data_IF_166443413961
#
_entry.id   IF_166443413961
#
_cell.length_a   1.000
_cell.length_b   1.000
_cell.length_c   1.000
_cell.angle_alpha   90.00
_cell.angle_beta   90.00
_cell.angle_gamma   90.00
#
_symmetry.space_group_name_H-M   'P 1'
#
loop_
_entity.id
_entity.type
_entity.pdbx_description
1 polymer ?
#
# COMPACT_ATOMS: atom_id res chain seq x y z
N UNK A 1 10.23 -2.00 1.24
CA UNK A 1 11.75 -1.67 1.23
C UNK A 1 12.09 -1.92 2.88
N UNK A 2 11.48 -1.91 4.12
CA UNK A 2 12.19 -2.17 5.26
C UNK A 2 10.95 -2.96 6.20
N UNK A 3 10.08 -3.47 5.55
CA UNK A 3 8.97 -4.06 6.04
C UNK A 3 8.98 -5.23 7.24
N UNK A 4 10.15 -5.76 6.97
CA UNK A 4 10.63 -7.26 7.51
C UNK A 4 11.59 -6.57 9.01
N UNK A 5 12.26 -5.85 8.69
CA UNK A 5 12.91 -5.16 9.39
C UNK A 5 12.35 -4.12 10.48
N UNK A 6 11.64 -3.50 10.26
CA UNK A 6 10.24 -2.88 11.24
C UNK A 6 9.62 -3.57 11.41
N UNK A 7 9.00 -4.40 11.18
CA UNK A 7 8.81 -5.81 11.97
C UNK A 7 9.28 -6.54 12.79
N UNK A 8 10.33 -7.03 12.30
CA UNK A 8 11.21 -7.37 14.17
C UNK A 8 11.64 -6.46 15.11
N UNK A 9 11.66 -5.15 14.67
CA UNK A 9 12.02 -3.97 15.70
C UNK A 9 10.46 -3.82 16.04
N UNK A 10 9.47 -4.00 16.14
CA UNK A 10 7.97 -3.90 15.95
C UNK A 10 7.59 -4.72 17.35
N UNK A 11 8.12 -5.93 17.05
CA UNK A 11 7.50 -7.20 17.87
C UNK A 11 8.81 -7.45 18.98
N UNK A 12 9.91 -6.69 18.61
CA UNK A 12 11.11 -6.43 19.98
C UNK A 12 10.61 -5.52 20.94
N UNK A 13 10.21 -4.17 20.47
CA UNK A 13 9.77 -3.37 21.30
C UNK A 13 8.32 -3.72 22.18
N UNK A 14 7.42 -4.51 21.38
CA UNK A 14 5.85 -4.89 21.81
C UNK A 14 6.29 -5.52 23.01
N UNK A 15 7.07 -6.61 22.88
CA UNK A 15 7.62 -7.74 24.19
C UNK A 15 9.02 -7.38 24.91
N UNK A 16 9.40 -6.44 24.68
CA UNK A 16 10.88 -5.87 25.55
C UNK A 16 10.90 -6.53 26.85
N UNK A 17 9.91 -6.61 27.69
CA UNK A 17 10.26 -7.63 28.90
C UNK A 17 10.53 -9.01 28.89
N UNK A 18 9.81 -9.59 27.29
CA UNK A 18 10.62 -10.94 26.80
C UNK A 18 11.26 -10.88 26.44
N UNK A 19 12.24 -10.16 26.03
CA UNK A 19 13.61 -10.14 25.32
C UNK A 19 14.43 -9.55 25.96
N UNK A 20 14.49 -8.89 27.09
CA UNK A 20 15.09 -8.98 28.56
C UNK A 20 14.92 -9.73 29.69
N UNK A 21 14.13 -10.34 29.73
CA UNK A 21 14.05 -11.95 30.87
C UNK A 21 15.04 -12.76 29.63
N UNK A 22 14.66 -13.32 28.55
CA UNK A 22 15.38 -13.98 27.75
C UNK A 22 17.31 -13.59 27.91
N UNK A 23 17.60 -12.09 27.93
CA UNK A 23 18.70 -12.08 27.84
C UNK A 23 18.68 -11.95 26.02
N UNK A 24 17.93 -11.88 25.03
CA UNK A 24 17.54 -11.96 23.47
C UNK A 24 18.43 -10.71 23.00
N UNK A 25 18.46 -9.52 23.40
CA UNK A 25 18.85 -8.37 23.02
C UNK A 25 19.48 -8.69 21.47
N UNK A 26 20.77 -9.00 22.07
CA UNK A 26 22.45 -9.66 21.06
C UNK A 26 21.24 -10.35 19.84
N UNK A 27 20.71 -11.16 19.61
CA UNK A 27 19.84 -12.33 18.76
C UNK A 27 18.46 -11.62 17.92
N UNK A 28 18.16 -10.49 18.74
CA UNK A 28 17.33 -9.33 17.78
C UNK A 28 18.47 -8.72 17.43
N UNK A 29 19.04 -7.76 17.61
CA UNK A 29 20.04 -6.96 17.20
C UNK A 29 20.54 -7.48 15.57
N UNK A 30 21.15 -8.73 15.92
CA UNK A 30 21.61 -9.33 15.14
C UNK A 30 20.60 -9.97 13.76
N UNK A 31 19.24 -10.28 13.83
CA UNK A 31 18.53 -10.61 13.23
C UNK A 31 18.00 -9.64 12.82
N UNK A 32 17.82 -7.92 12.90
CA UNK A 32 17.13 -6.58 12.46
C UNK A 32 18.27 -6.69 11.48
N UNK A 33 19.55 -6.43 12.35
CA UNK A 33 20.56 -5.76 11.04
C UNK A 33 21.02 -6.42 9.80
N UNK A 34 20.65 -7.97 10.19
CA UNK A 34 20.78 -9.02 8.62
C UNK A 34 19.48 -8.73 7.89
N UNK A 35 18.36 -8.11 8.17
CA UNK A 35 17.39 -7.90 7.72
C UNK A 35 17.29 -6.75 6.57
N UNK A 36 18.44 -5.74 7.63
CA UNK A 36 18.63 -4.37 6.78
C UNK A 36 19.44 -4.58 5.50
N UNK A 37 20.05 -5.75 5.48
CA UNK A 37 21.43 -5.81 4.57
C UNK A 37 20.95 -5.63 3.17
N UNK A 38 19.45 -6.33 2.80
CA UNK A 38 19.06 -6.32 1.46
C UNK A 38 18.37 -4.98 1.29
N UNK A 39 17.73 -4.53 2.02
CA UNK A 39 17.23 -2.94 1.59
C UNK A 39 18.28 -1.77 0.93
N UNK A 40 19.04 -2.24 2.64
CA UNK A 40 20.46 -1.29 1.95
C UNK A 40 21.33 -1.24 1.01
N UNK A 41 21.07 -2.85 0.03
CA UNK A 41 21.95 -3.00 -1.48
C UNK A 41 20.87 -3.01 -2.15
N UNK A 42 19.24 -2.80 -1.63
CA UNK A 42 19.01 -2.43 -2.84
C UNK A 42 18.88 -0.88 -3.22
N UNK A 43 18.40 0.14 -1.74
CA UNK A 43 18.68 1.33 -1.74
C UNK A 43 19.94 1.83 -2.44
N UNK A 44 21.19 1.52 -2.75
CA UNK A 44 22.28 1.76 -3.22
C UNK A 44 22.58 1.94 -4.74
N UNK A 45 21.56 0.16 -5.01
CA UNK A 45 21.63 -0.07 -6.87
C UNK A 45 20.50 1.08 -7.09
N UNK A 46 19.26 1.59 -6.49
CA UNK A 46 18.47 2.20 -6.87
C UNK A 46 18.87 3.33 -6.98
N UNK A 47 19.46 4.37 -5.98
CA UNK A 47 20.50 5.19 -5.90
C UNK A 47 21.64 5.41 -7.34
N UNK A 48 22.24 4.37 -7.98
CA UNK A 48 23.14 4.54 -8.81
C UNK A 48 22.29 4.49 -10.37
N UNK A 49 21.46 3.71 -10.23
CA UNK A 49 20.21 3.79 -11.78
C UNK A 49 19.04 4.65 -11.16
N UNK A 50 18.83 5.45 -10.22
CA UNK A 50 18.18 6.68 -9.99
C UNK A 50 19.22 8.01 -11.03
N UNK A 51 20.69 7.61 -9.79
CA UNK A 51 21.52 8.79 -10.42
C UNK A 51 21.64 9.00 -12.02
N UNK A 52 22.13 7.55 -12.61
CA UNK A 52 22.04 7.44 -13.68
C UNK A 52 20.95 7.94 -14.67
N UNK A 53 20.15 7.60 -14.83
CA UNK A 53 19.09 7.93 -14.87
C UNK A 53 18.73 9.50 -14.74
N UNK A 54 19.35 10.03 -14.07
CA UNK A 54 18.87 11.79 -13.65
C UNK A 54 19.88 12.67 -14.77
N UNK A 55 21.03 12.22 -14.16
CA UNK A 55 22.25 12.94 -15.51
C UNK A 55 22.32 12.32 -16.66
N UNK A 56 21.72 11.45 -17.39
CA UNK A 56 21.10 11.12 -18.83
C UNK A 56 20.17 12.17 -19.21
N UNK A 57 19.31 12.27 -18.07
CA UNK A 57 18.03 12.98 -18.39
C UNK A 57 18.40 14.33 -18.94
N UNK A 58 19.47 15.34 -17.76
CA UNK A 58 20.00 16.41 -18.10
C UNK A 58 20.71 16.66 -18.74
N UNK A 59 21.66 15.77 -18.97
CA UNK A 59 22.71 15.81 -20.45
C UNK A 59 21.73 15.86 -21.43
N UNK A 60 20.45 14.98 -21.77
CA UNK A 60 19.77 15.16 -23.20
C UNK A 60 19.47 16.24 -23.32
N UNK A 61 18.86 17.15 -21.80
CA UNK A 61 18.21 18.75 -22.00
C UNK A 61 18.92 19.71 -22.05
N UNK A 62 20.20 19.43 -22.20
CA UNK A 62 21.34 20.56 -21.97
C UNK A 62 21.75 20.18 -23.91
N UNK A 63 22.10 19.10 -24.31
CA UNK A 63 22.33 18.99 -25.79
C UNK A 63 21.13 18.99 -26.52
N UNK A 64 19.90 18.80 -26.17
CA UNK A 64 18.74 19.60 -27.17
C UNK A 64 18.50 21.34 -26.94
N UNK A 65 19.01 22.14 -25.64
CA UNK A 65 18.76 23.30 -26.23
C UNK A 65 20.24 23.45 -27.03
N UNK A 66 21.32 23.14 -26.77
CA UNK A 66 22.54 23.67 -27.59
C UNK A 66 22.46 23.22 -29.13
N UNK A 67 21.37 22.14 -29.63
CA UNK A 67 21.11 22.14 -30.97
C UNK A 67 20.01 22.84 -31.34
N UNK A 68 19.37 23.29 -30.21
CA UNK A 68 17.83 24.40 -30.52
C UNK A 68 18.58 25.98 -31.05
N UNK A 69 19.93 26.12 -30.03
CA UNK A 69 20.20 27.44 -30.12
C UNK A 69 21.21 27.31 -31.66
N UNK A 70 21.61 26.57 -32.13
CA UNK A 70 22.62 26.51 -33.08
C UNK A 70 21.78 26.64 -34.21
N UNK A 71 20.99 25.28 -34.22
CA UNK A 71 19.92 25.73 -35.52
C UNK A 71 19.24 27.43 -35.81
N UNK A 72 18.83 27.44 -34.46
CA UNK A 72 18.53 29.18 -34.68
C UNK A 72 19.20 30.33 -34.93
N UNK A 73 20.34 30.06 -34.78
CA UNK A 73 21.52 30.73 -35.02
C UNK A 73 22.16 30.87 -36.28
N UNK A 74 21.55 29.79 -37.50
CA UNK A 74 21.69 29.56 -38.07
C UNK A 74 20.72 29.62 -39.33
N UNK A 75 19.23 30.11 -38.34
CA UNK A 75 18.01 29.90 -39.85
C UNK A 75 18.61 31.73 -38.96
N UNK A 76 18.97 32.43 -38.35
CA UNK A 76 19.08 33.74 -38.25
C UNK A 76 19.70 34.59 -39.07
N UNK A 77 21.63 33.75 -39.37
CA UNK A 77 22.78 33.76 -40.26
C UNK A 77 22.17 34.33 -42.03
N UNK A 78 21.05 32.57 -42.44
CA UNK A 78 20.79 33.12 -43.68
C UNK A 78 19.45 33.45 -43.63
N UNK A 79 19.15 34.51 -43.06
CA UNK A 79 17.95 35.97 -43.09
C UNK A 79 16.71 35.10 -43.19
N UNK A 80 16.54 34.18 -43.10
CA UNK A 80 15.16 33.14 -43.27
C UNK A 80 14.05 33.49 -42.09
N UNK A 81 14.87 33.92 -40.52
CA UNK A 81 13.80 33.89 -39.80
C UNK A 81 14.84 35.60 -38.89
N UNK A 82 13.56 36.27 -38.06
CA UNK A 82 13.77 37.18 -37.32
C UNK A 82 14.05 37.01 -35.53
N UNK A 83 14.97 37.97 -34.96
CA UNK A 83 15.24 37.18 -33.60
C UNK A 83 13.76 37.15 -32.77
N UNK A 84 13.06 38.01 -33.17
CA UNK A 84 11.70 38.08 -32.22
C UNK A 84 10.67 36.89 -32.53
N UNK A 85 10.60 36.38 -33.60
CA UNK A 85 10.05 35.63 -34.06
C UNK A 85 10.53 34.23 -33.50
N UNK A 86 11.64 33.84 -33.52
CA UNK A 86 12.34 32.69 -33.15
C UNK A 86 12.15 32.38 -31.59
N UNK A 87 12.56 33.98 -30.86
CA UNK A 87 12.12 33.89 -29.33
C UNK A 87 10.66 33.16 -28.75
N UNK A 88 9.90 34.22 -29.90
CA UNK A 88 8.12 33.90 -29.48
C UNK A 88 7.73 32.82 -29.93
N UNK A 89 8.10 31.71 -30.58
CA UNK A 89 7.92 30.81 -30.63
C UNK A 89 8.81 29.47 -29.76
N UNK A 90 10.00 29.98 -29.26
CA UNK A 90 10.64 28.92 -27.99
C UNK A 90 9.65 29.30 -26.87
N UNK A 91 9.59 30.31 -26.74
CA UNK A 91 8.27 31.24 -25.50
C UNK A 91 7.03 29.88 -25.46
N UNK A 92 6.93 29.80 -26.78
CA UNK A 92 5.11 29.71 -26.67
C UNK A 92 5.42 27.77 -26.76
N UNK A 93 6.42 26.87 -27.07
CA UNK A 93 6.48 25.72 -27.07
C UNK A 93 7.19 25.65 -25.42
N UNK A 94 7.82 26.20 -24.94
CA UNK A 94 7.99 26.32 -23.32
C UNK A 94 6.64 26.22 -22.88
N UNK A 95 5.97 27.32 -22.98
CA UNK A 95 5.09 26.84 -22.31
C UNK A 95 3.99 25.76 -22.23
N UNK A 96 3.77 25.31 -23.20
CA UNK A 96 3.13 24.38 -24.00
C UNK A 96 3.44 23.16 -23.09
N UNK A 97 4.71 22.59 -23.40
CA UNK A 97 5.60 21.95 -22.88
C UNK A 97 5.25 21.69 -21.27
N UNK A 98 5.34 23.23 -20.48
CA UNK A 98 5.33 23.15 -19.20
C UNK A 98 3.89 22.28 -18.87
N UNK A 99 2.38 23.41 -19.27
CA UNK A 99 1.16 22.94 -19.26
C UNK A 99 0.91 21.59 -19.72
N UNK A 100 1.95 20.89 -20.50
CA UNK A 100 1.48 19.22 -20.96
C UNK A 100 1.94 18.69 -19.28
N UNK A 101 3.28 18.99 -19.06
CA UNK A 101 3.32 18.55 -18.03
C UNK A 101 3.07 18.38 -16.80
N UNK A 102 2.73 19.16 -16.29
CA UNK A 102 2.20 19.72 -15.19
C UNK A 102 0.32 19.00 -15.38
N UNK A 103 -0.38 19.11 -15.99
CA UNK A 103 -1.48 18.27 -16.79
C UNK A 103 -1.29 16.48 -16.15
N UNK A 104 -0.29 16.11 -16.71
CA UNK A 104 -0.30 14.36 -17.04
C UNK A 104 -0.28 13.97 -15.37
N UNK A 105 0.70 15.28 -14.45
CA UNK A 105 1.12 14.86 -13.37
C UNK A 105 -0.54 14.67 -12.54
N UNK A 106 -1.48 15.62 -13.07
CA UNK A 106 -2.88 15.51 -12.28
C UNK A 106 -3.58 14.14 -12.89
N UNK A 107 -3.52 13.65 -13.94
CA UNK A 107 -3.84 12.48 -14.42
C UNK A 107 -3.44 11.49 -13.55
N UNK A 108 -2.62 11.00 -12.94
CA UNK A 108 -1.81 9.94 -12.32
C UNK A 108 -2.49 10.07 -10.94
N UNK A 109 -2.75 11.66 -10.26
CA UNK A 109 -3.74 11.30 -8.93
C UNK A 109 -5.28 10.88 -9.40
N UNK A 110 -5.82 11.51 -10.17
CA UNK A 110 -6.89 11.06 -10.40
C UNK A 110 -7.16 9.33 -10.94
N UNK A 111 -6.18 8.75 -11.23
CA UNK A 111 -6.50 7.04 -11.20
C UNK A 111 -5.84 6.98 -9.89
N UNK A 112 -5.39 7.58 -8.89
CA UNK A 112 -5.22 6.53 -7.94
C UNK A 112 -6.26 7.27 -6.89
N UNK A 113 -7.07 8.38 -7.00
CA UNK A 113 -8.15 8.82 -6.53
C UNK A 113 -9.57 7.61 -6.58
N UNK A 114 -9.30 7.19 -7.58
CA UNK A 114 -10.58 6.74 -8.57
C UNK A 114 -10.28 5.16 -7.88
N UNK A 115 -9.10 4.17 -7.46
CA UNK A 115 -8.82 3.26 -6.87
C UNK A 115 -9.33 3.59 -5.41
N UNK A 116 -8.86 4.12 -5.00
CA UNK A 116 -9.59 4.56 -3.46
C UNK A 116 -10.98 4.09 -3.21
N UNK A 117 -11.26 5.71 -3.99
CA UNK A 117 -12.75 5.34 -4.48
C UNK A 117 -13.58 4.09 -4.65
N UNK A 118 -13.20 3.37 -5.40
CA UNK A 118 -13.78 1.75 -5.95
C UNK A 118 -13.23 1.23 -4.65
N UNK A 119 -12.28 0.99 -4.09
CA UNK A 119 -12.41 0.32 -2.67
C UNK A 119 -13.24 0.58 -1.78
N UNK A 120 -13.36 2.28 -1.44
CA UNK A 120 -14.24 2.20 -0.48
C UNK A 120 -15.83 1.78 -0.53
N UNK A 121 -16.24 2.10 -1.79
CA UNK A 121 -17.45 1.68 -2.34
C UNK A 121 -17.50 0.30 -2.82
N UNK A 122 -16.24 -0.74 -2.59
CA UNK A 122 -16.99 -1.74 -2.44
C UNK A 122 -16.72 -2.52 -1.50
N UNK A 123 -16.16 -1.57 -0.38
CA UNK A 123 -16.64 -2.20 1.00
C UNK A 123 -17.86 -1.69 1.37
N UNK A 124 -18.42 -0.17 1.14
CA UNK A 124 -19.58 -0.42 1.74
C UNK A 124 -20.98 -0.87 0.82
N UNK A 125 -20.70 -1.13 -0.05
CA UNK A 125 -21.47 -2.32 -1.04
C UNK A 125 -21.33 -3.84 -0.86
N UNK A 126 -20.84 -3.95 0.38
CA UNK A 126 -20.09 -5.78 0.22
C UNK A 126 -21.70 -5.98 1.53
N UNK A 127 -22.06 -6.46 0.88
CA UNK A 127 -23.54 -7.21 2.00
C UNK A 127 -22.86 -8.42 2.62
N UNK A 128 -22.85 -8.10 4.10
CA UNK A 128 -22.55 -9.09 5.34
C UNK A 128 -23.19 -9.92 5.12
N UNK A 129 -23.17 -11.37 5.08
CA UNK A 129 -23.53 -12.55 5.44
C UNK A 129 -24.67 -12.93 6.47
N UNK A 130 -23.72 -12.05 7.80
CA UNK A 130 -24.39 -11.23 9.19
C UNK A 130 -24.81 -10.03 9.05
N UNK A 131 -25.93 -10.09 9.01
CA UNK A 131 -25.97 -8.36 9.07
C UNK A 131 -26.71 -7.80 10.49
N UNK A 132 -25.63 -7.54 11.42
CA UNK A 132 -26.47 -7.01 12.63
C UNK A 132 -27.71 -5.83 12.74
N UNK A 133 -27.82 -5.40 11.32
CA UNK A 133 -28.61 -4.05 11.61
C UNK A 133 -29.85 -4.45 10.75
N UNK A 134 -29.90 -5.41 10.35
CA UNK A 134 -30.85 -6.60 9.61
C UNK A 134 -32.20 -6.85 11.05
N UNK A 135 -33.48 -6.04 10.81
CA UNK A 135 -34.75 -5.90 11.71
C UNK A 135 -35.19 -7.61 11.49
N UNK A 136 -34.96 -7.92 10.49
CA UNK A 136 -35.59 -9.86 10.29
C UNK A 136 -35.07 -11.12 11.43
N UNK A 137 -35.02 -10.43 12.23
CA UNK A 137 -34.87 -11.22 13.52
C UNK A 137 -36.19 -11.80 14.33
N UNK A 138 -35.89 -12.76 15.34
CA UNK A 138 -37.03 -13.21 16.03
C UNK A 138 -36.50 -12.54 17.14
N UNK A 139 -37.54 -11.13 18.04
CA UNK A 139 -37.46 -11.02 19.19
C UNK A 139 -38.34 -11.34 20.11
N UNK A 140 -37.66 -12.26 20.70
CA UNK A 140 -38.40 -13.04 22.21
C UNK A 140 -38.75 -12.23 23.95
N UNK A 141 -39.70 -12.09 24.19
CA UNK A 141 -40.16 -11.41 24.65
C UNK A 141 -39.61 -12.29 26.41
N UNK A 142 -39.74 -13.75 26.22
CA UNK A 142 -39.31 -14.53 27.38
C UNK A 142 -38.82 -15.55 26.96
N UNK A 143 -37.24 -15.15 27.50
CA UNK A 143 -36.47 -16.89 27.15
C UNK A 143 -35.95 -17.68 28.75
N UNK A 144 -36.48 -18.75 28.34
CA UNK A 144 -36.37 -19.72 29.47
C UNK A 144 -34.61 -20.32 29.17
N UNK A 145 -33.77 -20.11 28.54
CA UNK A 145 -32.18 -20.11 28.70
C UNK A 145 -32.01 -21.27 28.63
N UNK A 146 -32.39 -22.28 27.27
CA UNK A 146 -32.03 -23.68 27.49
C UNK A 146 -31.63 -23.49 26.33
N UNK A 147 -29.82 -24.04 26.19
CA UNK A 147 -28.80 -24.01 24.74
C UNK A 147 -28.69 -24.89 24.38
N UNK A 148 -29.09 -25.51 23.02
CA UNK A 148 -28.81 -26.83 22.51
C UNK A 148 -27.57 -26.23 21.16
N UNK A 149 -27.03 -27.09 21.27
CA UNK A 149 -25.95 -27.41 19.74
C UNK A 149 -25.96 -28.97 19.09
N UNK A 150 -26.95 -28.86 18.34
CA UNK A 150 -26.95 -30.20 17.48
C UNK A 150 -26.00 -30.35 16.01
N UNK A 151 -25.60 -31.43 15.94
CA UNK A 151 -24.13 -31.86 14.94
C UNK A 151 -23.86 -30.75 14.64
N UNK A 152 -23.05 -29.88 15.33
CA UNK A 152 -22.08 -28.57 14.81
C UNK A 152 -21.07 -28.71 14.02
N UNK A 153 -20.91 -28.61 13.23
CA UNK A 153 -19.18 -28.73 12.39
C UNK A 153 -19.26 -27.18 11.84
N UNK A 154 -17.70 -26.65 12.36
CA UNK A 154 -17.58 -25.35 12.11
C UNK A 154 -15.98 -25.70 11.93
N UNK A 155 -15.27 -24.63 11.15
CA UNK A 155 -13.96 -23.94 10.48
C UNK A 155 -14.13 -22.35 10.30
N UNK A 156 -12.70 -22.12 10.93
CA UNK A 156 -12.60 -20.54 10.96
C UNK A 156 -12.45 -20.48 9.25
N UNK A 157 -13.22 -19.49 8.75
CA UNK A 157 -12.49 -19.04 6.98
C UNK A 157 -11.15 -18.41 7.19
N UNK A 158 -10.21 -18.31 8.04
CA UNK A 158 -8.95 -18.06 7.72
C UNK A 158 -8.32 -19.67 7.49
N UNK A 159 -8.64 -20.86 7.88
CA UNK A 159 -7.92 -21.82 8.19
C UNK A 159 -9.59 -22.96 7.62
N UNK A 160 -9.65 -22.76 6.22
CA UNK A 160 -10.91 -23.84 5.74
C UNK A 160 -10.71 -24.79 6.14
N UNK A 161 -9.67 -25.76 5.98
CA UNK A 161 -8.96 -26.93 5.97
C UNK A 161 -9.15 -27.64 7.19
N UNK A 162 -9.18 -26.90 8.27
CA UNK A 162 -8.77 -27.51 10.18
C UNK A 162 -10.36 -27.24 10.41
N UNK A 163 -11.48 -28.51 10.18
CA UNK A 163 -12.61 -28.64 11.44
C UNK A 163 -11.93 -28.47 12.81
N UNK A 164 -12.47 -27.21 13.46
CA UNK A 164 -12.31 -27.45 15.08
C UNK A 164 -13.73 -28.17 15.58
N UNK A 165 -14.86 -27.88 15.20
CA UNK A 165 -16.04 -28.97 15.46
C UNK A 165 -16.12 -30.10 14.36
N UNK A 166 -16.20 -30.92 15.07
CA UNK A 166 -16.66 -32.66 14.08
C UNK A 166 -17.91 -32.98 15.04
N UNK A 167 -18.96 -32.52 13.96
CA UNK A 167 -20.71 -33.12 15.18
C UNK A 167 -20.47 -33.05 16.72
N UNK A 168 -20.09 -31.64 16.73
CA UNK A 168 -20.71 -31.12 18.20
C UNK A 168 -22.25 -31.54 18.51
N UNK A 169 -22.17 -32.35 19.49
CA UNK A 169 -23.78 -32.25 20.36
C UNK A 169 -24.20 -31.62 21.53
N UNK A 170 -24.44 -30.44 22.16
CA UNK A 170 -23.93 -29.98 23.53
C UNK A 170 -25.54 -29.92 23.78
N UNK A 171 -25.89 -29.74 25.02
CA UNK A 171 -27.58 -29.04 26.16
C UNK A 171 -26.75 -28.59 27.39
N UNK A 172 -27.08 -27.24 27.28
CA UNK A 172 -26.94 -26.83 28.55
C UNK A 172 -28.42 -26.33 29.19
N UNK A 173 -29.04 -26.59 30.47
CA UNK A 173 -30.44 -26.27 30.88
C UNK A 173 -30.32 -25.42 31.51
N UNK A 174 -31.41 -24.53 31.67
CA UNK A 174 -31.41 -23.15 31.91
C UNK A 174 -31.01 -23.23 33.70
N UNK A 175 -29.79 -22.18 33.82
CA UNK A 175 -29.99 -21.82 35.04
C UNK A 175 -28.60 -22.92 35.65
N UNK A 176 -28.16 -23.77 34.64
CA UNK A 176 -26.70 -24.41 34.99
C UNK A 176 -25.62 -23.99 34.81
N UNK A 177 -24.30 -23.80 35.70
CA UNK A 177 -23.11 -23.30 34.91
C UNK A 177 -22.67 -24.70 34.19
N UNK A 178 -22.44 -24.37 33.45
CA UNK A 178 -21.36 -25.69 32.82
C UNK A 178 -19.80 -26.16 33.41
N UNK A 179 -19.71 -26.51 34.67
CA UNK A 179 -18.94 -27.02 35.25
C UNK A 179 -17.88 -28.37 34.35
N UNK A 180 -16.71 -28.11 33.53
CA UNK A 180 -16.29 -28.86 33.08
C UNK A 180 -15.19 -29.60 34.54
N UNK A 181 -15.35 -30.41 34.82
CA UNK A 181 -13.78 -32.15 35.28
C UNK A 181 -13.78 -32.65 34.31
#
# INVERSE_FOLDING_TARGET
>A
MYEEATQVAHDAVGSIRTVASFCAEHKVMKTYNRKCKAPVRQGIRQGIVSGLGFGVSFFMLYSTYALCFYVRAKFMLDGKATFTEVFRVFFALLMATIGVSQTSALGSDSAKGKESASSIFALIDRNSKIDPISGDGMVLVDIAGELKLHHVCFSYPSRPDMNIFRDLNLRIPPGKLYNTH
#
